data_IF_535609227080
#
_entry.id   IF_535609227080
#
_cell.length_a   1.000
_cell.length_b   1.000
_cell.length_c   1.000
_cell.angle_alpha   90.00
_cell.angle_beta   90.00
_cell.angle_gamma   90.00
#
_symmetry.space_group_name_H-M   'P 1'
#
loop_
_entity.id
_entity.type
_entity.pdbx_description
1 polymer ?
#
# COMPACT_ATOMS: atom_id res chain seq x y z
N UNK A 1 0.54 -6.11 17.98
CA UNK A 1 0.20 -6.54 16.98
C UNK A 1 -1.39 -5.78 16.37
N UNK A 2 -2.32 -6.10 16.93
CA UNK A 2 -3.34 -5.18 17.11
C UNK A 2 -3.43 -3.85 16.79
N UNK A 3 -2.82 -2.85 18.08
CA UNK A 3 -2.65 -1.67 18.06
C UNK A 3 -2.30 -1.28 16.80
N UNK A 4 -0.99 -1.98 16.93
CA UNK A 4 0.03 -1.50 15.48
C UNK A 4 -0.88 -1.31 14.50
N UNK A 5 -1.33 -2.37 14.23
CA UNK A 5 -2.24 -2.62 12.65
C UNK A 5 -3.65 -1.17 13.08
N UNK A 6 -4.42 -0.87 13.63
CA UNK A 6 -4.71 0.52 14.21
C UNK A 6 -4.45 1.70 14.07
N UNK A 7 -2.83 1.48 15.08
CA UNK A 7 -2.15 3.00 14.09
C UNK A 7 -2.26 3.19 12.75
N UNK A 8 -1.24 1.90 12.23
CA UNK A 8 -1.54 2.30 10.88
C UNK A 8 -2.56 2.32 9.80
N UNK A 9 -3.63 1.83 10.14
CA UNK A 9 -4.88 1.68 9.29
C UNK A 9 -5.48 3.61 9.72
N UNK A 10 -5.28 3.87 10.77
CA UNK A 10 -5.83 5.41 11.32
C UNK A 10 -4.77 5.99 10.20
N UNK A 11 -3.39 6.37 10.47
CA UNK A 11 -2.29 7.22 9.48
C UNK A 11 -2.46 7.21 8.42
N UNK A 12 -2.78 5.62 7.80
CA UNK A 12 -2.78 5.99 6.43
C UNK A 12 -4.30 6.59 5.87
N UNK A 13 -5.38 6.38 6.76
CA UNK A 13 -6.77 6.83 6.27
C UNK A 13 -6.64 8.25 6.45
N UNK A 14 -6.16 8.39 7.47
CA UNK A 14 -6.65 10.17 7.40
C UNK A 14 -5.40 10.18 6.32
N UNK A 15 -3.95 10.25 6.40
CA UNK A 15 -2.83 10.62 5.22
C UNK A 15 -3.85 10.85 3.57
N UNK A 16 -4.39 9.48 3.37
CA UNK A 16 -4.89 9.33 1.89
C UNK A 16 -6.21 10.42 2.11
N UNK A 17 -7.13 10.79 2.66
CA UNK A 17 -8.00 11.46 2.95
C UNK A 17 -7.57 12.96 2.53
N UNK A 18 -6.33 13.26 3.39
CA UNK A 18 -5.91 14.44 3.29
C UNK A 18 -5.34 14.65 1.70
N UNK A 19 -4.72 13.49 1.29
CA UNK A 19 -4.09 13.89 -0.02
C UNK A 19 -4.94 13.75 -1.12
N UNK A 20 -6.10 13.15 -1.14
CA UNK A 20 -7.59 13.31 -1.50
C UNK A 20 -8.01 14.91 -1.78
N UNK A 21 -8.04 15.44 -0.59
CA UNK A 21 -8.49 16.54 -0.60
C UNK A 21 -7.72 17.35 -1.24
N UNK A 22 -6.49 17.71 -1.15
CA UNK A 22 -5.41 18.68 -1.42
C UNK A 22 -5.50 18.29 -2.82
N UNK A 23 -5.64 17.35 -3.65
CA UNK A 23 -5.81 16.69 -5.16
C UNK A 23 -6.85 17.82 -5.39
N UNK A 24 -8.01 17.12 -5.08
CA UNK A 24 -9.24 18.23 -5.13
C UNK A 24 -9.40 19.52 -5.31
N UNK A 25 -8.65 19.81 -3.96
CA UNK A 25 -8.31 21.52 -4.20
C UNK A 25 -7.57 22.04 -4.95
N UNK A 26 -6.49 21.16 -5.73
CA UNK A 26 -5.56 21.75 -6.76
C UNK A 26 -6.22 21.85 -8.30
N UNK A 27 -6.85 20.54 -8.43
CA UNK A 27 -7.35 20.62 -9.47
C UNK A 27 -8.99 20.55 -10.06
N UNK A 28 -9.36 20.89 -8.90
CA UNK A 28 -11.09 21.21 -9.38
C UNK A 28 -11.25 22.22 -9.12
N UNK A 29 -10.41 23.24 -8.37
CA UNK A 29 -10.41 24.65 -7.94
C UNK A 29 -11.54 25.21 -7.06
N UNK A 30 -12.52 26.01 -7.14
CA UNK A 30 -13.89 26.17 -6.13
C UNK A 30 -15.00 25.47 -6.66
N UNK A 31 -15.24 24.59 -6.92
CA UNK A 31 -16.64 23.73 -7.11
C UNK A 31 -17.07 23.63 -5.84
N UNK A 32 -18.65 23.64 -5.67
CA UNK A 32 -19.51 23.12 -4.38
C UNK A 32 -19.46 21.73 -4.27
N UNK A 33 -18.83 21.33 -3.04
CA UNK A 33 -18.79 20.19 -3.12
C UNK A 33 -20.11 19.40 -2.29
N UNK A 34 -20.79 18.31 -2.55
CA UNK A 34 -21.90 17.92 -1.90
C UNK A 34 -21.31 17.42 -0.65
N UNK A 35 -22.32 16.91 0.13
CA UNK A 35 -21.65 16.13 1.88
C UNK A 35 -21.67 14.99 1.00
N UNK A 36 -22.52 14.19 0.56
CA UNK A 36 -22.29 12.55 0.24
C UNK A 36 -20.36 12.60 -0.65
N UNK A 37 -19.93 13.85 -1.41
CA UNK A 37 -18.84 13.67 -1.75
C UNK A 37 -17.71 13.42 -0.66
N UNK A 38 -18.03 14.17 0.23
CA UNK A 38 -17.19 14.35 1.79
C UNK A 38 -16.92 12.61 1.90
N UNK A 39 -17.83 12.46 2.21
CA UNK A 39 -18.06 11.05 2.62
C UNK A 39 -17.09 9.96 1.52
N UNK A 40 -17.72 9.91 0.51
CA UNK A 40 -16.62 8.98 -0.24
C UNK A 40 -15.19 9.22 -0.45
N UNK A 41 -14.73 10.61 -0.15
CA UNK A 41 -13.21 11.24 0.25
C UNK A 41 -12.67 10.08 1.63
N UNK A 42 -13.41 10.25 2.37
CA UNK A 42 -13.57 9.01 3.69
C UNK A 42 -13.34 7.88 3.63
N UNK A 43 -14.29 7.22 2.72
CA UNK A 43 -14.37 5.86 2.13
C UNK A 43 -13.40 5.79 1.26
N UNK A 44 -12.82 6.10 0.53
CA UNK A 44 -11.46 5.99 -0.37
C UNK A 44 -10.41 5.87 0.71
N UNK A 45 -10.32 6.86 1.61
CA UNK A 45 -9.51 6.94 2.89
C UNK A 45 -8.82 5.73 3.58
N UNK A 46 -10.59 4.87 3.89
CA UNK A 46 -10.85 3.67 4.65
C UNK A 46 -10.22 2.70 3.43
N UNK A 47 -10.33 2.80 2.56
CA UNK A 47 -10.10 1.60 1.43
C UNK A 47 -8.51 1.55 1.56
N UNK A 48 -8.08 2.69 1.06
CA UNK A 48 -6.51 2.30 1.23
C UNK A 48 -5.96 2.19 2.51
N UNK A 49 -6.37 2.69 3.61
CA UNK A 49 -6.15 2.41 4.96
C UNK A 49 -6.47 0.64 5.35
N UNK A 50 -7.29 0.64 5.16
CA UNK A 50 -7.53 -1.52 4.78
C UNK A 50 -6.85 -2.25 4.07
N UNK A 51 -6.28 -1.46 2.81
CA UNK A 51 -5.23 -2.45 2.30
C UNK A 51 -4.07 -2.27 2.49
N UNK A 52 -3.47 -0.75 2.54
CA UNK A 52 -2.01 -0.50 2.70
C UNK A 52 -1.71 -0.44 4.49
N UNK A 53 -2.53 -0.16 5.22
CA UNK A 53 -2.47 0.21 6.84
C UNK A 53 -2.73 -1.38 7.51
N UNK A 54 -3.58 -2.58 6.99
CA UNK A 54 -3.84 -3.55 7.14
C UNK A 54 -3.17 -5.01 6.42
N UNK A 55 -3.90 -4.80 5.41
CA UNK A 55 -4.09 -5.83 4.33
C UNK A 55 -2.00 -6.40 3.99
N UNK A 56 -1.21 -5.05 3.57
CA UNK A 56 -0.13 -5.12 3.54
C UNK A 56 0.57 -5.83 4.49
N UNK A 57 0.71 -5.06 6.17
CA UNK A 57 1.46 -5.34 6.94
C UNK A 57 0.91 -6.72 7.63
N UNK A 58 0.28 -7.34 7.45
CA UNK A 58 -0.18 -8.75 7.64
C UNK A 58 0.05 -10.01 6.56
N UNK A 59 0.02 -9.34 5.63
CA UNK A 59 0.52 -10.33 3.85
C UNK A 59 2.11 -10.53 4.46
N UNK A 60 2.99 -9.56 4.57
CA UNK A 60 4.60 -9.27 4.91
C UNK A 60 4.97 -9.80 6.02
N UNK A 61 4.19 -9.63 6.92
CA UNK A 61 5.13 -9.93 8.72
C UNK A 61 4.50 -11.19 9.24
N UNK A 62 2.71 -11.32 8.76
CA UNK A 62 2.12 -12.35 9.50
C UNK A 62 2.00 -13.71 9.01
N UNK A 63 1.61 -13.21 7.68
CA UNK A 63 1.60 -14.41 6.70
C UNK A 63 3.03 -15.31 5.97
N UNK A 64 2.85 -16.49 6.28
CA UNK A 64 4.11 -17.30 6.17
C UNK A 64 3.80 -17.85 4.63
N UNK A 65 3.48 -17.30 3.71
CA UNK A 65 3.53 -18.14 2.48
C UNK A 65 4.13 -17.58 1.33
N UNK A 66 5.15 -18.46 0.50
CA UNK A 66 6.08 -18.03 -0.56
C UNK A 66 5.48 -16.75 -1.08
N UNK A 67 6.40 -16.01 -1.56
CA UNK A 67 6.86 -14.70 -1.50
C UNK A 67 6.08 -14.55 -3.44
N UNK A 68 6.12 -15.23 -4.31
CA UNK A 68 5.37 -15.40 -5.37
C UNK A 68 3.96 -15.08 -4.62
N UNK A 69 3.56 -16.22 -3.84
CA UNK A 69 1.71 -16.14 -3.38
C UNK A 69 1.51 -14.79 -3.27
N UNK A 70 2.02 -14.40 -2.15
CA UNK A 70 1.91 -13.06 -1.47
C UNK A 70 2.13 -11.88 -2.28
N UNK A 71 2.91 -12.01 -3.34
CA UNK A 71 2.77 -11.09 -4.35
C UNK A 71 1.43 -10.94 -5.09
N UNK A 72 1.75 -11.98 -5.69
CA UNK A 72 -0.05 -12.26 -6.48
C UNK A 72 -1.25 -11.76 -5.49
N UNK A 73 -1.22 -11.83 -4.78
CA UNK A 73 -2.32 -11.81 -3.63
C UNK A 73 -2.62 -9.78 -3.33
N UNK A 74 -1.47 -9.72 -2.97
CA UNK A 74 -1.11 -8.15 -2.87
C UNK A 74 -1.37 -7.32 -4.12
N UNK A 75 -1.01 -8.20 -4.99
CA UNK A 75 -1.37 -7.43 -6.81
C UNK A 75 -3.31 -7.53 -7.14
N UNK A 76 -3.84 -8.84 -6.40
CA UNK A 76 -5.03 -8.80 -6.30
C UNK A 76 -5.75 -7.85 -5.69
N UNK A 77 -5.58 -7.75 -4.03
CA UNK A 77 -6.16 -6.79 -3.18
C UNK A 77 -5.42 -4.90 -3.64
N UNK A 78 -4.79 -5.19 -4.59
CA UNK A 78 -4.48 -3.85 -4.90
C UNK A 78 -5.72 -3.38 -6.27
N UNK A 79 -5.66 -4.18 -6.79
CA UNK A 79 -6.31 -4.00 -8.11
C UNK A 79 -7.70 -3.52 -7.84
N UNK A 80 -8.12 -4.47 -6.96
CA UNK A 80 -9.49 -4.06 -6.62
C UNK A 80 -9.90 -3.04 -5.06
N UNK A 81 -8.91 -2.93 -4.76
CA UNK A 81 -8.94 -1.41 -3.97
C UNK A 81 -9.07 -0.13 -5.01
N UNK A 82 -8.28 -0.33 -5.83
CA UNK A 82 -7.91 0.65 -7.07
C UNK A 82 -9.45 0.69 -7.89
N UNK A 83 -9.92 -0.06 -8.13
CA UNK A 83 -11.74 0.28 -8.40
C UNK A 83 -12.58 0.96 -7.32
N UNK A 84 -12.20 -0.13 -6.39
CA UNK A 84 -13.43 0.71 -5.10
C UNK A 84 -12.62 1.82 -5.13
N UNK A 85 -11.69 2.56 -5.19
CA UNK A 85 -11.30 3.57 -4.89
C UNK A 85 -11.76 4.65 -6.27
N UNK A 86 -11.49 4.07 -7.44
CA UNK A 86 -12.45 5.05 -8.54
C UNK A 86 -13.72 4.92 -8.66
N UNK A 87 -14.62 3.94 -7.98
CA UNK A 87 -15.52 3.70 -8.17
C UNK A 87 -16.31 4.89 -6.94
N UNK A 88 -15.37 5.12 -6.08
CA UNK A 88 -15.69 5.89 -5.01
C UNK A 88 -15.88 7.24 -5.17
N UNK A 89 -14.56 7.39 -6.05
CA UNK A 89 -14.57 9.07 -7.00
C UNK A 89 -15.69 9.03 -7.82
N UNK A 90 -15.77 8.17 -8.76
CA UNK A 90 -16.11 8.63 -10.17
C UNK A 90 -16.86 7.28 -10.71
N UNK A 91 -18.05 7.49 -10.82
CA UNK A 91 -18.79 5.91 -11.91
C UNK A 91 -18.10 5.75 -13.62
N UNK A 92 -17.95 7.35 -14.02
CA UNK A 92 -17.62 7.62 -15.02
C UNK A 92 -16.06 7.23 -15.09
N UNK A 93 -15.48 7.35 -14.19
CA UNK A 93 -14.05 7.09 -14.68
C UNK A 93 -13.77 5.73 -14.48
N UNK A 94 -14.74 4.83 -13.41
CA UNK A 94 -14.94 3.81 -12.79
C UNK A 94 -15.03 2.55 -14.66
N UNK A 95 -15.98 3.13 -15.18
CA UNK A 95 -16.28 2.68 -16.73
C UNK A 95 -15.44 3.12 -17.49
N UNK A 96 -14.81 3.64 -17.39
CA UNK A 96 -13.35 4.13 -18.63
C UNK A 96 -11.97 2.87 -18.48
N UNK A 97 -11.93 2.79 -17.12
CA UNK A 97 -10.94 1.84 -16.35
C UNK A 97 -11.32 0.80 -16.56
N UNK A 98 -12.62 -0.02 -16.42
CA UNK A 98 -12.72 -1.63 -16.25
C UNK A 98 -11.94 -2.30 -17.65
N UNK A 99 -12.50 -1.75 -18.61
CA UNK A 99 -12.01 -2.63 -20.04
C UNK A 99 -10.68 -2.90 -19.70
N UNK A 100 -9.63 -1.67 -18.98
CA UNK A 100 -7.97 -2.09 -19.15
C UNK A 100 -7.72 -2.77 -17.56
N UNK A 101 -8.80 -3.66 -17.57
CA UNK A 101 -8.23 -4.33 -15.92
C UNK A 101 -7.29 -5.38 -15.98
N UNK A 102 -6.91 -5.91 -16.99
CA UNK A 102 -5.34 -6.81 -17.40
C UNK A 102 -4.38 -5.99 -17.78
N UNK A 103 -4.41 -5.17 -18.32
CA UNK A 103 -3.19 -3.77 -18.38
C UNK A 103 -2.62 -3.31 -16.70
N UNK A 104 -4.14 -2.80 -15.97
CA UNK A 104 -3.83 -2.40 -14.57
C UNK A 104 -3.48 -3.31 -13.53
N UNK A 105 -3.80 -4.88 -13.89
CA UNK A 105 -3.46 -6.24 -13.00
C UNK A 105 -1.96 -5.91 -13.62
N UNK A 106 -1.33 -6.24 -14.77
CA UNK A 106 -0.26 -6.37 -15.09
C UNK A 106 0.94 -5.09 -14.56
N UNK A 107 0.88 -4.19 -14.67
CA UNK A 107 1.19 -3.40 -14.01
C UNK A 107 1.68 -3.14 -12.65
N UNK A 108 0.53 -2.95 -11.95
CA UNK A 108 0.64 -3.61 -11.10
C UNK A 108 1.40 -4.80 -10.36
N UNK A 109 1.36 -5.88 -11.04
CA UNK A 109 2.24 -7.20 -10.56
C UNK A 109 3.93 -6.61 -10.68
N UNK A 110 3.72 -5.98 -12.18
CA UNK A 110 5.16 -5.52 -12.21
C UNK A 110 5.60 -4.73 -10.95
N UNK A 111 4.93 -3.81 -11.11
CA UNK A 111 5.35 -2.68 -9.97
C UNK A 111 5.65 -3.40 -8.66
N UNK A 112 5.04 -4.56 -7.84
CA UNK A 112 4.89 -5.24 -6.55
C UNK A 112 6.27 -6.55 -6.92
N UNK A 113 6.51 -6.72 -7.98
CA UNK A 113 7.70 -7.98 -8.23
C UNK A 113 9.26 -6.80 -7.96
N UNK A 114 9.03 -5.75 -8.67
CA UNK A 114 9.79 -4.25 -8.23
C UNK A 114 10.43 -4.43 -7.23
N UNK A 115 9.79 -3.54 -6.91
CA UNK A 115 9.35 -2.81 -5.20
C UNK A 115 10.05 -4.22 -4.03
N UNK A 116 9.42 -5.83 -4.70
CA UNK A 116 9.63 -6.77 -3.82
C UNK A 116 11.09 -7.20 -3.83
N UNK A 117 11.91 -7.10 -4.85
CA UNK A 117 13.00 -7.61 -5.03
C UNK A 117 13.89 -6.46 -4.85
N UNK A 118 13.65 -4.92 -5.00
CA UNK A 118 14.69 -4.00 -4.88
C UNK A 118 14.41 -3.79 -2.86
N UNK A 119 13.21 -4.46 -2.59
CA UNK A 119 13.43 -4.36 -0.56
C UNK A 119 14.36 -5.78 -0.07
N UNK A 120 13.65 -6.97 -0.74
CA UNK A 120 14.68 -7.79 -0.08
C UNK A 120 16.08 -7.80 -0.23
N UNK A 121 16.77 -7.14 -1.45
CA UNK A 121 18.14 -6.88 -1.69
C UNK A 121 18.22 -6.09 -0.54
N UNK A 122 17.71 -4.75 -0.11
CA UNK A 122 17.91 -3.96 0.79
C UNK A 122 18.39 -4.84 2.25
N UNK A 123 16.86 -5.65 2.79
CA UNK A 123 17.17 -6.04 3.75
C UNK A 123 18.58 -7.55 4.13
N UNK A 124 18.25 -7.90 2.58
CA UNK A 124 19.41 -9.05 3.16
C UNK A 124 21.03 -8.28 2.96
N UNK A 125 21.31 -7.19 2.45
CA UNK A 125 22.39 -6.33 2.72
C UNK A 125 22.32 -6.26 3.76
N UNK A 126 21.60 -5.24 4.81
CA UNK A 126 21.28 -4.61 5.67
C UNK A 126 21.23 -6.03 6.85
N UNK A 127 20.77 -7.26 6.60
CA UNK A 127 21.36 -8.44 7.50
C UNK A 127 22.84 -8.62 8.35
N UNK A 128 23.68 -8.84 6.27
CA UNK A 128 24.92 -9.21 6.06
C UNK A 128 25.57 -8.18 7.20
N UNK A 129 25.37 -6.83 7.18
CA UNK A 129 25.79 -5.86 7.57
C UNK A 129 26.18 -6.08 9.09
N UNK A 130 24.81 -6.45 10.21
CA UNK A 130 24.37 -6.63 10.82
C UNK A 130 25.36 -8.07 11.60
N UNK A 131 25.22 -8.91 10.92
CA UNK A 131 26.27 -9.99 11.04
C UNK A 131 27.59 -9.78 11.11
N UNK A 132 28.11 -8.90 10.11
CA UNK A 132 29.48 -9.19 10.14
C UNK A 132 29.86 -8.05 11.51
N UNK A 133 28.94 -6.75 11.46
CA UNK A 133 29.16 -6.33 12.81
C UNK A 133 29.75 -7.08 14.25
N UNK A 134 28.52 -7.79 14.30
CA UNK A 134 28.16 -8.90 15.30
C UNK A 134 29.68 -9.92 15.41
N UNK A 135 30.13 -10.40 14.40
CA UNK A 135 31.34 -11.44 14.57
C UNK A 135 32.73 -10.57 14.85
N UNK A 136 32.36 -9.18 14.08
CA UNK A 136 33.61 -7.97 14.56
C UNK A 136 33.97 -7.66 16.03
N UNK A 137 32.57 -7.25 16.57
CA UNK A 137 32.46 -7.52 18.06
C UNK A 137 32.95 -9.20 19.28
N UNK A 138 32.57 -9.86 18.87
CA UNK A 138 32.74 -10.55 19.18
C UNK A 138 34.59 -11.54 19.16
N UNK A 139 34.83 -11.06 17.96
CA UNK A 139 36.29 -11.09 17.89
C UNK A 139 37.19 -10.35 19.20
N UNK A 140 36.76 -9.41 19.10
CA UNK A 140 37.43 -8.16 20.07
C UNK A 140 37.16 -8.66 21.75
N UNK A 141 35.98 -9.45 21.76
CA UNK A 141 35.57 -9.82 22.85
C UNK A 141 36.80 -11.33 23.58
N UNK A 142 37.21 -11.90 22.60
CA UNK A 142 37.95 -12.77 23.10
C UNK A 142 39.86 -12.54 23.08
N UNK A 143 39.75 -11.59 22.61
CA UNK A 143 41.26 -10.91 22.69
C UNK A 143 41.78 -10.49 24.08
#
# INVERSE_FOLDING_TARGET
MYKTLVTNFIRVTLLTTLWVLLLVTLFMGNQLLSVGTVWRFFGIGGVMGLVMGCGYPVLWNVVTWPAPVTVVIATGLNVLAGYLVTALFSNDWLYQLVPFWWEVALITLIGHTLFFYVYQKWQSQKMARRLNQLSAQRHNQRD
#
